data_IF_142260125066
#
_entry.id   IF_142260125066
#
_cell.length_a   1.000
_cell.length_b   1.000
_cell.length_c   1.000
_cell.angle_alpha   90.00
_cell.angle_beta   90.00
_cell.angle_gamma   90.00
#
_symmetry.space_group_name_H-M   'P 1'
#
loop_
_entity.id
_entity.type
_entity.pdbx_description
1 polymer ?
#
# COMPACT_ATOMS: atom_id res chain seq x y z
N UNK A 1 8.32 -1.97 35.75
CA UNK A 1 8.92 -2.96 34.41
C UNK A 1 7.33 -2.39 33.47
N UNK A 2 7.00 -1.57 32.60
CA UNK A 2 5.74 -1.16 31.65
C UNK A 2 5.55 -2.38 30.57
N UNK A 3 4.58 -3.47 30.84
CA UNK A 3 4.55 -4.15 30.00
C UNK A 3 3.45 -3.50 28.80
N UNK A 4 3.23 -2.43 28.77
CA UNK A 4 2.33 -1.81 27.10
C UNK A 4 3.38 -2.21 26.30
N UNK A 5 4.58 -2.09 26.18
CA UNK A 5 5.23 -1.73 25.03
C UNK A 5 5.67 -2.50 23.96
N UNK A 6 4.67 -4.10 24.55
CA UNK A 6 5.61 -5.47 23.24
C UNK A 6 4.83 -5.39 22.35
N UNK A 7 3.57 -5.08 21.68
CA UNK A 7 2.73 -5.58 20.56
C UNK A 7 3.27 -4.48 19.77
N UNK A 8 2.59 -3.33 19.89
CA UNK A 8 2.80 -2.43 18.88
C UNK A 8 4.40 -2.03 18.27
N UNK A 9 5.03 -2.40 19.30
CA UNK A 9 6.80 -2.44 18.58
C UNK A 9 6.89 -3.83 17.42
N UNK A 10 6.77 -4.55 18.23
CA UNK A 10 7.13 -5.53 17.56
C UNK A 10 5.89 -5.89 16.08
N UNK A 11 4.88 -5.15 16.27
CA UNK A 11 4.18 -4.88 14.64
C UNK A 11 5.18 -3.80 13.88
N UNK A 12 5.62 -2.74 14.24
CA UNK A 12 6.69 -1.96 13.41
C UNK A 12 7.55 -2.56 13.43
N UNK A 13 8.56 -3.78 14.29
CA UNK A 13 9.69 -3.95 13.77
C UNK A 13 9.25 -5.32 12.48
N UNK A 14 8.10 -5.93 12.82
CA UNK A 14 7.80 -6.37 11.38
C UNK A 14 7.69 -6.19 10.25
N UNK A 15 6.90 -4.71 10.53
CA UNK A 15 6.83 -3.73 9.05
C UNK A 15 8.18 -3.54 8.66
N UNK A 16 8.93 -3.42 9.15
CA UNK A 16 10.39 -2.84 8.54
C UNK A 16 11.06 -4.03 8.23
N UNK A 17 11.23 -5.39 8.52
CA UNK A 17 11.45 -6.50 8.17
C UNK A 17 11.04 -6.10 6.76
N UNK A 18 9.54 -6.17 7.01
CA UNK A 18 8.90 -7.13 5.54
C UNK A 18 9.47 -5.73 4.24
N UNK A 19 9.04 -4.46 4.80
CA UNK A 19 9.57 -3.12 3.96
C UNK A 19 11.20 -3.70 3.25
N UNK A 20 12.45 -3.95 4.12
CA UNK A 20 13.62 -4.30 4.21
C UNK A 20 13.14 -5.80 2.93
N UNK A 21 12.65 -7.06 3.37
CA UNK A 21 13.05 -7.89 2.37
C UNK A 21 12.30 -7.69 1.09
N UNK A 22 11.10 -6.86 1.09
CA UNK A 22 10.71 -6.37 0.11
C UNK A 22 11.78 -5.77 -1.47
N UNK A 23 11.95 -4.53 -0.70
CA UNK A 23 13.61 -3.79 -1.08
C UNK A 23 14.85 -4.83 -1.59
N UNK A 24 14.74 -5.72 -1.12
CA UNK A 24 16.18 -6.55 -1.51
C UNK A 24 15.46 -7.52 -2.46
N UNK A 25 14.26 -8.16 -2.26
CA UNK A 25 13.88 -8.88 -3.52
C UNK A 25 13.44 -8.13 -4.73
N UNK A 26 12.83 -6.88 -4.91
CA UNK A 26 12.72 -6.01 -5.87
C UNK A 26 14.02 -5.29 -6.44
N UNK A 27 15.26 -5.74 -6.03
CA UNK A 27 16.81 -5.78 -6.05
C UNK A 27 17.08 -7.06 -7.29
N UNK A 28 16.72 -7.87 -7.13
CA UNK A 28 16.89 -9.14 -8.19
C UNK A 28 16.38 -8.68 -9.56
N UNK A 29 17.34 -8.74 -10.16
CA UNK A 29 16.91 -8.81 -11.76
C UNK A 29 16.11 -9.63 -12.30
N UNK A 30 15.20 -9.53 -13.27
CA UNK A 30 14.70 -10.72 -13.97
C UNK A 30 13.83 -10.36 -15.28
N UNK A 31 14.31 -11.20 -16.32
CA UNK A 31 13.45 -11.11 -17.42
C UNK A 31 11.75 -10.78 -17.21
N UNK A 32 11.41 -9.51 -17.40
CA UNK A 32 10.09 -9.19 -17.56
C UNK A 32 9.97 -7.85 -16.50
N UNK A 33 8.35 -7.93 -16.50
CA UNK A 33 7.58 -6.65 -15.82
C UNK A 33 7.52 -7.80 -14.04
N UNK A 34 7.49 -6.64 -13.40
CA UNK A 34 7.40 -6.60 -11.92
C UNK A 34 6.28 -5.70 -11.57
N UNK A 35 5.28 -6.86 -10.65
CA UNK A 35 4.40 -6.47 -10.22
C UNK A 35 3.99 -6.59 -8.62
N UNK A 36 3.94 -5.55 -7.91
CA UNK A 36 3.91 -5.77 -6.54
C UNK A 36 2.68 -6.01 -5.61
N UNK A 37 2.10 -6.54 -5.46
CA UNK A 37 0.75 -6.70 -4.46
C UNK A 37 0.67 -6.54 -2.64
N UNK A 38 0.05 -6.06 -2.18
CA UNK A 38 -0.12 -5.29 -0.85
C UNK A 38 -1.53 -5.66 -0.77
N UNK A 39 -1.95 -5.26 0.62
CA UNK A 39 -3.16 -5.72 1.15
C UNK A 39 -3.65 -3.87 1.42
N UNK A 40 -2.42 -3.20 2.21
CA UNK A 40 -2.60 -1.73 2.58
C UNK A 40 -1.94 -0.88 1.18
N UNK A 41 -2.64 0.52 1.09
CA UNK A 41 -1.68 1.30 0.18
C UNK A 41 -0.92 1.14 0.13
N UNK A 42 0.41 1.43 -0.89
CA UNK A 42 2.03 2.11 -0.76
C UNK A 42 1.97 3.83 -0.39
N UNK A 43 1.32 4.44 -0.89
CA UNK A 43 1.41 5.58 -0.47
C UNK A 43 -0.11 6.49 -0.09
N UNK A 44 -0.26 7.36 0.74
CA UNK A 44 -1.14 8.07 1.44
C UNK A 44 -2.13 8.82 0.18
N UNK A 45 -1.85 9.17 -1.15
CA UNK A 45 -2.28 9.50 -2.09
C UNK A 45 -3.36 8.37 -2.34
N UNK A 46 -3.58 7.49 -2.21
CA UNK A 46 -4.53 6.41 -1.56
C UNK A 46 -5.38 6.51 -1.18
N UNK A 47 -5.58 7.36 -0.21
CA UNK A 47 -6.53 8.00 1.04
C UNK A 47 -7.33 9.06 0.18
N UNK A 48 -8.92 9.01 0.41
CA UNK A 48 -9.45 9.71 -0.03
C UNK A 48 -9.04 10.91 0.51
N UNK A 49 -9.51 12.42 -0.10
CA UNK A 49 -9.36 13.45 0.25
C UNK A 49 -9.74 14.19 1.58
N UNK A 50 -11.27 13.45 1.46
CA UNK A 50 -12.20 14.08 3.01
C UNK A 50 -10.99 13.12 4.24
N UNK A 51 -10.47 12.57 4.18
CA UNK A 51 -9.65 11.91 4.95
C UNK A 51 -8.12 11.90 5.27
N UNK A 52 -7.55 13.14 4.22
CA UNK A 52 -6.26 13.62 4.45
C UNK A 52 -6.06 13.46 5.48
N UNK A 53 -6.11 14.32 6.71
CA UNK A 53 -5.89 14.82 8.04
C UNK A 53 -6.06 13.72 8.63
N UNK A 54 -6.86 12.80 8.69
CA UNK A 54 -6.91 11.20 9.72
C UNK A 54 -5.84 10.91 10.75
N UNK A 55 -5.69 10.86 11.33
CA UNK A 55 -4.72 10.32 12.73
C UNK A 55 -4.72 8.87 12.37
N UNK A 56 -5.58 8.22 12.13
CA UNK A 56 -5.85 6.99 11.51
C UNK A 56 -5.01 6.28 10.85
N UNK A 57 -5.19 7.39 9.30
CA UNK A 57 -3.73 7.01 7.96
C UNK A 57 -3.07 5.90 7.88
N UNK A 58 -2.02 5.86 8.84
CA UNK A 58 -1.05 4.79 9.33
C UNK A 58 -1.76 3.21 9.40
N UNK A 59 -2.90 3.22 9.99
CA UNK A 59 -3.85 1.93 9.85
C UNK A 59 -4.34 1.67 8.12
N UNK A 60 -3.74 2.39 7.09
CA UNK A 60 -4.55 1.99 5.65
C UNK A 60 -3.70 2.39 4.86
N UNK A 61 -2.35 3.41 5.14
CA UNK A 61 -1.37 3.54 3.86
C UNK A 61 0.04 3.64 4.14
N UNK A 62 0.86 3.14 3.88
CA UNK A 62 2.71 3.32 4.35
C UNK A 62 2.77 4.56 3.45
N UNK A 63 4.04 5.54 3.85
CA UNK A 63 4.76 5.94 3.20
C UNK A 63 5.42 5.20 2.52
N UNK A 64 5.18 4.45 0.84
CA UNK A 64 6.53 3.46 0.44
C UNK A 64 6.97 4.31 -1.09
N UNK A 65 6.75 5.88 -0.99
CA UNK A 65 6.92 6.31 -2.63
C UNK A 65 8.29 6.19 -2.89
N UNK A 66 9.29 6.26 -1.97
CA UNK A 66 10.71 6.50 -2.19
C UNK A 66 11.10 4.65 -2.60
N UNK A 67 10.12 3.82 -1.67
CA UNK A 67 10.92 2.49 -2.61
C UNK A 67 10.10 2.12 -3.92
N UNK A 68 9.07 2.30 -4.16
CA UNK A 68 8.71 2.12 -5.56
C UNK A 68 9.40 3.15 -6.33
N UNK A 69 10.02 4.33 -6.12
CA UNK A 69 10.70 5.51 -6.92
C UNK A 69 12.10 4.87 -7.55
N UNK A 70 12.80 3.77 -6.38
CA UNK A 70 13.90 2.95 -6.71
C UNK A 70 13.75 1.81 -6.80
N UNK A 71 12.87 1.22 -6.98
CA UNK A 71 12.60 0.27 -8.15
C UNK A 71 11.89 0.45 -9.01
N UNK A 72 11.09 0.89 -9.61
CA UNK A 72 10.01 1.33 -10.51
C UNK A 72 9.20 0.11 -11.06
N UNK A 73 8.50 -0.78 -9.80
CA UNK A 73 7.93 -2.07 -10.56
C UNK A 73 6.74 -0.94 -11.17
N UNK A 74 6.55 -2.25 -12.71
CA UNK A 74 5.38 -1.64 -13.39
C UNK A 74 4.10 -1.35 -13.04
N UNK A 75 3.84 -2.52 -12.06
CA UNK A 75 1.88 -2.34 -11.21
C UNK A 75 2.43 -2.57 -9.94
N UNK A 76 1.54 -1.74 -8.80
CA UNK A 76 1.39 -1.69 -7.72
C UNK A 76 0.02 -1.87 -7.48
N UNK A 77 -0.67 -3.42 -7.18
CA UNK A 77 -1.72 -3.65 -6.71
C UNK A 77 -2.34 -3.24 -5.12
N UNK A 78 -3.14 -2.51 -4.76
CA UNK A 78 -3.34 -2.72 -3.07
C UNK A 78 -5.07 -2.68 -2.91
N UNK A 79 -4.89 -2.79 -1.69
CA UNK A 79 -6.58 -3.01 -1.37
C UNK A 79 -6.94 -2.01 0.59
N UNK A 80 -7.83 -2.45 1.09
CA UNK A 80 -8.07 -2.18 2.20
C UNK A 80 -8.70 -0.56 2.57
N UNK A 81 -8.01 0.50 1.59
CA UNK A 81 -9.01 1.44 1.44
C UNK A 81 -10.76 1.73 0.74
N UNK A 82 -11.46 0.42 0.93
CA UNK A 82 -12.50 0.34 -0.03
C UNK A 82 -13.08 1.36 -0.46
N UNK A 83 -11.81 2.31 -1.60
CA UNK A 83 -12.44 2.97 -3.13
C UNK A 83 -11.29 2.83 -3.50
N UNK A 84 -12.04 3.37 -4.96
CA UNK A 84 -10.84 2.95 -5.84
C UNK A 84 -9.60 3.91 -6.27
N UNK A 85 -8.79 3.83 -6.80
CA UNK A 85 -7.59 4.38 -6.82
C UNK A 85 -6.61 4.18 -8.16
N UNK A 86 -6.48 4.87 -8.85
CA UNK A 86 -5.53 4.80 -9.96
C UNK A 86 -4.75 6.08 -10.36
N UNK A 87 -3.29 5.78 -10.51
CA UNK A 87 -2.21 6.95 -10.27
C UNK A 87 -1.09 6.47 -10.41
N UNK A 88 -0.18 7.24 -11.07
CA UNK A 88 1.54 6.82 -10.93
C UNK A 88 2.21 7.75 -9.95
N UNK A 89 3.29 7.06 -9.45
CA UNK A 89 4.87 7.18 -8.97
C UNK A 89 5.39 6.86 -10.11
N UNK A 90 6.37 7.89 -10.17
CA UNK A 90 7.16 7.50 -11.13
C UNK A 90 6.65 6.60 -11.95
N UNK A 91 7.29 5.78 -12.40
CA UNK A 91 6.73 4.49 -13.71
C UNK A 91 5.83 3.53 -13.41
N UNK A 92 5.89 3.66 -12.16
CA UNK A 92 4.98 2.75 -11.51
C UNK A 92 3.11 3.18 -11.67
N UNK A 93 2.22 2.38 -11.93
CA UNK A 93 1.13 2.65 -11.64
C UNK A 93 0.60 1.87 -10.14
N UNK A 94 -0.26 2.84 -9.68
CA UNK A 94 -0.76 2.16 -8.61
C UNK A 94 -1.88 1.99 -8.65
N UNK A 95 -2.67 0.54 -8.55
CA UNK A 95 -4.23 0.68 -8.44
C UNK A 95 -4.66 0.13 -7.44
N UNK A 96 -5.94 0.21 -7.30
CA UNK A 96 -6.83 -0.09 -5.73
C UNK A 96 -7.97 -0.37 -6.53
N UNK A 97 -8.94 -1.58 -6.95
CA UNK A 97 -9.76 -2.11 -7.32
C UNK A 97 -11.11 -2.69 -6.27
N UNK A 98 -11.54 -2.19 -4.73
CA UNK A 98 -11.92 -2.84 -4.35
C UNK A 98 -13.36 -2.76 -4.45
N UNK A 99 -14.08 -4.04 -3.97
CA UNK A 99 -15.26 -4.43 -4.65
C UNK A 99 -16.73 -3.13 -3.90
N UNK A 100 -15.61 -2.09 -2.60
CA UNK A 100 -16.17 -1.65 -1.65
C UNK A 100 -17.28 -2.38 -0.63
N UNK A 101 -18.07 -1.29 0.17
CA UNK A 101 -19.14 -1.70 1.14
C UNK A 101 -20.00 -1.74 0.07
N UNK A 102 -20.60 -2.20 -0.52
CA UNK A 102 -22.13 -2.51 -1.12
C UNK A 102 -23.36 -2.65 0.07
N UNK A 103 -23.90 -1.19 0.20
CA UNK A 103 -25.36 -1.39 0.88
C UNK A 103 -26.34 -2.38 0.20
N UNK A 104 -26.38 -2.25 -1.55
CA UNK A 104 -27.58 -2.35 -1.83
C UNK A 104 -27.13 -3.59 -3.38
N UNK A 105 -25.52 -4.10 -3.28
CA UNK A 105 -25.30 -4.79 -4.25
C UNK A 105 -23.39 -4.10 -4.85
N UNK A 106 -22.91 -5.46 -5.97
CA UNK A 106 -22.03 -4.98 -6.43
C UNK A 106 -21.54 -3.94 -6.28
N UNK A 107 -20.40 -3.04 -5.51
CA UNK A 107 -19.37 -1.85 -5.89
C UNK A 107 -19.36 -1.78 -7.75
N UNK A 108 -19.19 -0.21 -7.76
CA UNK A 108 -18.34 -0.56 -9.05
C UNK A 108 -17.33 -0.65 -9.76
N UNK A 109 -16.98 -1.16 -10.33
CA UNK A 109 -15.83 -1.38 -11.09
C UNK A 109 -15.37 -0.63 -11.62
N UNK A 110 -13.88 -0.52 -12.19
CA UNK A 110 -13.25 0.57 -12.47
C UNK A 110 -14.39 0.03 -14.43
N UNK A 111 -14.39 1.41 -14.95
CA UNK A 111 -14.83 1.79 -15.85
C UNK A 111 -13.29 2.07 -16.84
#
# INVERSE_FOLDING_TARGET
MNMADSSQQKIMDRHREERQWLSERLSVPFPGPTVVVTHHAPSFRSIPHQFAESPINPAFASDLEKLILKHSPELWIHGHIHESADYQIGKTRVVCNPLGYSVDGPGAAFE
#
